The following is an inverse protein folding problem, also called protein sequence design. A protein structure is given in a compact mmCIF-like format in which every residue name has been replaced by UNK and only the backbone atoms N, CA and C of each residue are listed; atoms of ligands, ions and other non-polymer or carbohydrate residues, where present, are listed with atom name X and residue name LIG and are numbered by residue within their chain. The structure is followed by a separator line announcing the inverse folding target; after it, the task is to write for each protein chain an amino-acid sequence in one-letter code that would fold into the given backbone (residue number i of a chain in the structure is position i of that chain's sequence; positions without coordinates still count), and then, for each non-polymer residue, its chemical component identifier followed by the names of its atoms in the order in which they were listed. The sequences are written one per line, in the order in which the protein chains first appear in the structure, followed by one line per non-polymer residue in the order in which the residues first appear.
data_IF_630662823893
#
_entry.id   IF_630662823893
#
_cell.length_a   1.000
_cell.length_b   1.000
_cell.length_c   1.000
_cell.angle_alpha   90.00
_cell.angle_beta   90.00
_cell.angle_gamma   90.00
#
_symmetry.space_group_name_H-M   'P 1'
#
loop_
_entity.id
_entity.type
_entity.pdbx_description
1 polymer ?
#
# COMPACT_ATOMS: atom_id res chain seq x y z
N UNK A 1 -4.18 -7.95 21.80
CA UNK A 1 -5.61 -6.84 21.12
C UNK A 1 -5.71 -8.24 20.15
N UNK A 2 -7.72 -8.71 20.06
CA UNK A 2 -8.28 -9.42 18.97
C UNK A 2 -7.70 -9.02 18.02
N UNK A 3 -7.52 -10.24 16.59
CA UNK A 3 -7.67 -9.64 15.43
C UNK A 3 -9.26 -8.67 14.85
N UNK A 4 -9.99 -8.77 15.46
CA UNK A 4 -11.20 -7.44 14.70
C UNK A 4 -10.85 -6.49 15.79
N UNK A 5 -10.03 -6.19 16.47
CA UNK A 5 -9.79 -4.61 17.32
C UNK A 5 -9.21 -3.78 16.59
N UNK A 6 -7.90 -4.29 16.05
CA UNK A 6 -7.28 -3.33 15.67
C UNK A 6 -7.63 -2.82 14.53
N UNK A 7 -8.19 -3.19 13.37
CA UNK A 7 -9.64 -3.14 11.94
C UNK A 7 -9.94 -2.15 12.66
N UNK A 8 -11.15 -2.34 13.09
CA UNK A 8 -11.94 -1.21 14.03
C UNK A 8 -11.03 -0.26 14.28
N UNK A 9 -10.08 -0.58 15.50
CA UNK A 9 -9.22 0.82 16.05
C UNK A 9 -8.73 1.68 14.82
N UNK A 10 -8.17 0.97 13.79
CA UNK A 10 -7.31 1.55 12.25
C UNK A 10 -8.40 2.51 11.36
N UNK A 11 -9.88 1.73 11.57
CA UNK A 11 -10.97 2.47 10.76
C UNK A 11 -11.76 3.47 11.68
N UNK A 12 -11.89 3.12 12.36
CA UNK A 12 -12.59 4.72 13.30
C UNK A 12 -11.59 5.99 13.41
N UNK A 13 -9.88 5.76 13.52
CA UNK A 13 -9.15 6.51 13.54
C UNK A 13 -8.70 7.42 12.38
N UNK A 14 -9.00 6.84 11.08
CA UNK A 14 -8.75 6.96 10.15
C UNK A 14 -10.06 8.16 9.62
N UNK A 15 -11.37 7.52 10.14
CA UNK A 15 -12.67 8.23 9.86
C UNK A 15 -12.52 9.73 10.74
N UNK A 16 -12.49 9.59 11.71
CA UNK A 16 -12.23 10.69 12.78
C UNK A 16 -11.41 12.13 11.55
N UNK A 17 -10.51 11.49 10.78
CA UNK A 17 -9.12 12.63 10.18
C UNK A 17 -9.25 12.65 8.50
N UNK A 18 -10.31 12.17 8.02
CA UNK A 18 -9.91 11.93 6.58
C UNK A 18 -10.24 13.56 5.45
N UNK A 19 -11.08 13.97 6.14
CA UNK A 19 -10.96 15.65 5.80
C UNK A 19 -9.88 16.20 5.75
N UNK A 20 -9.32 16.05 7.17
CA UNK A 20 -7.92 16.78 7.30
C UNK A 20 -7.02 15.95 7.00
N UNK A 21 -7.10 14.78 6.50
CA UNK A 21 -5.67 14.03 5.88
C UNK A 21 -6.01 14.43 4.57
N UNK A 22 -6.94 14.29 4.07
CA UNK A 22 -7.35 15.13 2.46
C UNK A 22 -6.05 16.19 1.94
N UNK A 23 -6.27 17.18 2.82
CA UNK A 23 -6.57 18.48 2.66
C UNK A 23 -4.52 18.50 3.12
N UNK A 24 -3.68 17.68 3.72
CA UNK A 24 -2.50 17.45 4.34
C UNK A 24 -1.55 16.58 3.05
N UNK A 25 -2.29 16.20 2.06
CA UNK A 25 -1.41 15.29 1.40
C UNK A 25 -2.01 15.44 0.45
N UNK A 26 -2.59 16.89 -0.19
CA UNK A 26 -3.12 17.19 -1.69
C UNK A 26 -2.43 16.68 -2.95
N UNK A 27 -0.92 16.85 -2.83
CA UNK A 27 -0.17 16.61 -4.07
C UNK A 27 1.03 16.00 -3.38
N UNK A 28 0.74 14.52 -3.28
CA UNK A 28 2.16 13.68 -1.99
C UNK A 28 3.18 13.61 -3.12
N UNK A 29 3.16 14.08 -4.84
CA UNK A 29 4.48 13.58 -5.13
C UNK A 29 4.99 15.10 -5.74
N UNK A 30 4.29 15.97 -5.26
CA UNK A 30 4.61 16.95 -6.15
C UNK A 30 6.42 17.86 -6.20
N UNK A 31 6.75 17.39 -4.69
CA UNK A 31 8.53 17.44 -4.22
C UNK A 31 8.93 16.12 -4.21
N UNK A 32 8.65 14.70 -4.68
CA UNK A 32 9.31 13.58 -4.46
C UNK A 32 9.30 13.36 -6.10
N UNK A 33 10.40 13.38 -6.37
CA UNK A 33 11.06 12.72 -8.07
C UNK A 33 10.74 11.14 -8.20
N UNK A 34 11.58 10.68 -7.00
CA UNK A 34 12.23 9.61 -6.99
C UNK A 34 10.85 8.91 -6.78
N UNK A 35 10.09 8.74 -5.63
CA UNK A 35 8.57 8.26 -5.27
C UNK A 35 7.55 8.06 -6.73
N UNK A 36 7.85 9.21 -7.58
CA UNK A 36 7.05 9.50 -8.74
C UNK A 36 7.64 8.16 -9.26
N UNK A 37 9.03 8.28 -10.02
CA UNK A 37 9.91 7.67 -11.38
C UNK A 37 9.59 6.16 -10.59
N UNK A 38 9.51 5.73 -9.66
CA UNK A 38 9.13 3.79 -8.95
C UNK A 38 7.34 4.27 -9.50
N UNK A 39 6.70 4.78 -9.01
CA UNK A 39 5.52 4.76 -9.21
C UNK A 39 4.93 4.56 -10.81
N UNK A 40 5.86 5.25 -11.42
CA UNK A 40 5.66 5.51 -12.89
C UNK A 40 6.31 4.14 -13.42
N UNK A 41 7.31 3.99 -13.18
CA UNK A 41 7.78 2.50 -13.55
C UNK A 41 6.66 1.32 -13.19
N UNK A 42 6.17 1.05 -11.99
CA UNK A 42 5.27 0.52 -11.48
C UNK A 42 3.74 0.45 -12.69
N UNK A 43 3.91 1.50 -12.54
CA UNK A 43 2.28 1.80 -13.80
C UNK A 43 2.60 1.13 -15.55
N UNK A 44 3.99 1.06 -15.81
CA UNK A 44 4.08 1.10 -17.08
C UNK A 44 4.52 -0.50 -16.94
N UNK A 45 5.01 -1.02 -16.29
CA UNK A 45 5.18 -2.38 -15.69
C UNK A 45 3.63 -3.10 -16.17
N UNK A 46 2.77 -2.73 -15.50
CA UNK A 46 1.46 -3.34 -15.19
C UNK A 46 0.89 -2.94 -16.37
N UNK A 47 0.78 -2.12 -16.94
CA UNK A 47 0.49 -1.56 -18.52
C UNK A 47 1.29 -2.55 -19.49
N UNK A 48 2.19 -3.18 -19.61
CA UNK A 48 2.87 -3.68 -20.48
C UNK A 48 2.84 -4.94 -20.67
N UNK A 49 1.78 -5.42 -19.18
CA UNK A 49 1.29 -7.36 -18.74
C UNK A 49 0.32 -7.43 -19.12
N UNK A 50 -0.94 -6.04 -19.33
CA UNK A 50 -2.21 -6.09 -20.08
C UNK A 50 -3.18 -7.52 -18.82
N UNK A 51 -2.33 -7.51 -17.96
CA UNK A 51 -2.92 -8.43 -16.82
C UNK A 51 -4.53 -8.03 -16.17
N UNK A 52 -4.96 -6.94 -16.44
CA UNK A 52 -6.24 -6.64 -15.66
C UNK A 52 -5.52 -4.75 -14.63
N UNK A 53 -6.70 -4.50 -14.11
CA UNK A 53 -6.71 -3.22 -13.40
C UNK A 53 -5.51 -2.93 -12.30
N UNK A 54 -5.22 -2.45 -11.45
CA UNK A 54 -4.53 -1.82 -10.31
C UNK A 54 -5.45 -1.68 -9.33
N UNK A 55 -5.40 -2.36 -8.72
CA UNK A 55 -5.93 -1.94 -7.08
C UNK A 55 -5.16 -1.24 -6.44
N UNK A 56 -5.85 0.01 -5.71
CA UNK A 56 -5.01 0.27 -4.75
C UNK A 56 -5.49 0.36 -2.93
N UNK A 57 -4.88 -0.68 -2.09
CA UNK A 57 -5.20 -0.69 -1.08
C UNK A 57 -4.63 -0.38 -0.18
N UNK A 58 -5.76 0.63 0.68
CA UNK A 58 -5.52 2.00 1.88
C UNK A 58 -5.11 2.89 0.88
N UNK A 59 -6.29 3.32 0.12
CA UNK A 59 -6.22 4.46 -1.00
C UNK A 59 -6.05 5.52 -0.16
N UNK A 60 -6.79 5.56 0.72
CA UNK A 60 -7.06 6.76 1.75
C UNK A 60 -7.63 7.37 1.23
N UNK A 61 -7.31 8.99 0.80
CA UNK A 61 -9.03 9.97 -0.14
C UNK A 61 -8.60 10.09 -1.56
N UNK A 62 -8.10 8.98 -2.46
CA UNK A 62 -7.63 8.75 -3.34
C UNK A 62 -6.25 9.15 -4.28
N UNK A 63 -5.88 9.78 -3.65
CA UNK A 63 -4.49 10.75 -4.66
C UNK A 63 -3.85 10.22 -5.42
N UNK A 64 -3.24 8.68 -4.75
CA UNK A 64 -2.27 8.04 -5.47
C UNK A 64 -3.47 6.95 -6.57
N UNK A 65 -5.06 7.06 -5.87
CA UNK A 65 -5.25 6.30 -7.25
C UNK A 65 -5.63 7.35 -8.33
N UNK A 66 -5.77 8.67 -7.86
CA UNK A 66 -6.05 9.48 -8.98
C UNK A 66 -4.58 9.59 -9.84
N UNK A 67 -3.80 9.62 -9.23
CA UNK A 67 -2.48 9.84 -10.36
C UNK A 67 -2.20 8.52 -10.84
N UNK A 68 -2.10 7.58 -10.59
CA UNK A 68 -2.04 6.19 -11.58
C UNK A 68 -3.35 6.08 -12.55
N UNK A 69 -4.34 6.80 -12.36
CA UNK A 69 -5.43 6.59 -13.41
C UNK A 69 -5.39 7.76 -14.11
N UNK A 70 -4.77 8.57 -14.18
CA UNK A 70 -3.98 9.75 -15.17
C UNK A 70 -3.14 9.32 -15.88
N UNK A 71 -2.49 8.30 -15.59
CA UNK A 71 -1.61 7.30 -16.54
C UNK A 71 -2.48 6.53 -17.10
N UNK A 72 -3.79 6.49 -17.15
CA UNK A 72 -4.89 5.66 -18.43
C UNK A 72 -5.01 4.20 -18.12
N UNK A 73 -4.54 4.00 -16.93
CA UNK A 73 -5.01 2.97 -15.86
C UNK A 73 -5.96 2.47 -15.76
N UNK A 74 -7.15 1.63 -15.84
CA UNK A 74 -8.45 1.13 -14.83
C UNK A 74 -7.27 0.96 -13.07
N UNK A 75 -7.71 1.86 -12.27
CA UNK A 75 -7.54 1.85 -11.42
C UNK A 75 -8.52 1.80 -10.21
N UNK A 76 -8.49 0.74 -9.27
CA UNK A 76 -9.97 0.51 -8.05
C UNK A 76 -9.26 0.82 -6.95
N UNK A 77 -9.83 2.04 -6.01
CA UNK A 77 -9.36 2.57 -4.62
C UNK A 77 -10.05 1.35 -3.86
N UNK A 78 -9.33 0.77 -2.78
CA UNK A 78 -9.96 0.08 -1.56
C UNK A 78 -9.44 1.15 -0.24
N UNK A 79 -10.33 0.89 0.46
CA UNK A 79 -10.18 1.38 1.97
C UNK A 79 -11.05 1.16 3.19
N UNK A 80 -10.17 0.96 4.13
CA UNK A 80 -11.14 0.23 5.31
C UNK A 80 -11.64 1.45 5.81
N UNK A 81 -11.97 2.70 5.84
CA UNK A 81 -12.45 3.45 6.22
C UNK A 81 -13.36 4.70 5.09
N UNK A 82 -14.71 4.26 5.69
CA UNK A 82 -15.95 5.05 4.89
C UNK A 82 -15.63 6.41 4.15
N UNK A 83 -14.76 6.96 5.62
CA UNK A 83 -14.73 8.28 5.81
C UNK A 83 -13.77 8.83 4.64
N UNK A 84 -12.69 8.19 4.63
CA UNK A 84 -11.55 7.87 3.23
C UNK A 84 -12.06 7.99 2.16
N UNK A 85 -13.20 6.56 1.85
CA UNK A 85 -13.85 6.44 0.75
C UNK A 85 -14.42 7.49 0.25
N UNK A 86 -15.43 7.81 0.95
CA UNK A 86 -16.14 8.89 0.46
C UNK A 86 -15.55 10.65 0.21
N UNK A 87 -14.56 10.83 0.90
CA UNK A 87 -13.60 12.04 0.47
C UNK A 87 -13.26 11.66 -0.90
N UNK A 88 -12.43 10.02 -1.07
CA UNK A 88 -11.96 9.82 -2.30
C UNK A 88 -13.10 10.07 -3.63
N UNK A 89 -14.43 9.65 -2.97
CA UNK A 89 -15.20 9.91 -4.44
C UNK A 89 -16.07 11.46 -4.80
N UNK A 90 -15.26 12.08 -3.50
CA UNK A 90 -15.77 13.55 -3.87
C UNK A 90 -14.71 14.38 -4.43
N UNK A 91 -13.97 13.92 -4.66
CA UNK A 91 -12.34 14.99 -4.82
C UNK A 91 -12.26 14.18 -6.07
N UNK A 92 -12.31 12.79 -6.69
CA UNK A 92 -11.99 12.09 -7.99
C UNK A 92 -13.23 11.60 -8.42
N UNK A 93 -13.87 12.41 -8.78
CA UNK A 93 -15.45 11.82 -9.64
C UNK A 93 -14.88 10.95 -10.91
N UNK A 94 -15.80 9.58 -11.33
CA UNK A 94 -15.69 8.77 -12.13
C UNK A 94 -14.26 8.32 -11.61
N UNK A 95 -13.51 7.88 -11.21
CA UNK A 95 -12.71 6.61 -10.35
C UNK A 95 -13.34 5.53 -9.33
N UNK A 96 -13.43 4.87 -9.66
CA UNK A 96 -14.17 3.88 -8.56
C UNK A 96 -13.29 3.51 -7.26
N UNK A 97 -13.94 4.12 -6.21
CA UNK A 97 -13.31 3.54 -4.97
C UNK A 97 -14.55 2.97 -3.99
N UNK A 98 -13.91 1.97 -2.87
CA UNK A 98 -15.06 0.83 -2.56
C UNK A 98 -14.34 0.51 -1.13
N UNK A 99 -15.13 0.75 0.14
CA UNK A 99 -14.79 0.21 1.33
C UNK A 99 -14.71 -1.33 1.39
N UNK A 100 -13.48 -1.22 2.12
CA UNK A 100 -13.30 -3.04 2.21
C UNK A 100 -11.91 -3.00 2.88
N UNK A 101 -11.47 -4.45 3.16
CA UNK A 101 -10.34 -5.03 3.85
C UNK A 101 -9.41 -5.39 3.01
N UNK A 102 -8.05 -5.13 3.20
CA UNK A 102 -6.67 -5.57 2.36
C UNK A 102 -6.82 -7.49 2.87
N UNK A 103 -7.57 -7.34 4.40
CA UNK A 103 -7.31 -9.08 4.36
C UNK A 103 -8.23 -10.12 4.02
N UNK A 104 -9.74 -9.10 3.25
CA UNK A 104 -10.36 -10.24 2.77
C UNK A 104 -11.33 -9.30 1.29
N UNK A 105 -10.44 -9.01 0.36
CA UNK A 105 -10.86 -8.35 -1.07
C UNK A 105 -11.99 -8.96 -1.98
N UNK A 106 -13.26 -8.00 -1.93
CA UNK A 106 -14.64 -8.42 -2.79
C UNK A 106 -13.71 -8.65 -4.19
N UNK A 107 -12.88 -9.17 -4.27
CA UNK A 107 -11.82 -9.61 -6.05
C UNK A 107 -11.72 -10.78 -6.31
N UNK A 108 -11.94 -11.18 -7.43
CA UNK A 108 -12.01 -12.49 -7.98
C UNK A 108 -10.31 -13.16 -8.01
N UNK A 109 -9.90 -14.39 -7.94
CA UNK A 109 -8.29 -14.72 -7.92
C UNK A 109 -7.38 -14.23 -9.50
N UNK A 110 -6.41 -13.25 -9.21
CA UNK A 110 -6.12 -13.63 -10.53
C UNK A 110 -6.79 -12.41 -11.52
N UNK A 111 -7.46 -11.45 -10.92
CA UNK A 111 -8.31 -10.19 -11.17
C UNK A 111 -7.84 -9.06 -11.63
N UNK A 112 -6.18 -8.86 -10.88
CA UNK A 112 -5.93 -7.45 -11.02
C UNK A 112 -4.11 -7.91 -11.41
N UNK A 113 -4.11 -6.93 -11.96
CA UNK A 113 -2.53 -6.49 -12.72
C UNK A 113 -1.81 -6.05 -12.09
N UNK A 114 -2.08 -5.03 -10.64
CA UNK A 114 -0.91 -4.74 -10.45
C UNK A 114 -1.54 -4.43 -8.81
N UNK A 115 -0.70 -4.93 -7.61
CA UNK A 115 -1.43 -4.02 -6.61
C UNK A 115 -0.28 -3.46 -6.00
N UNK A 116 -1.06 -1.79 -5.67
CA UNK A 116 -0.46 -0.78 -5.29
C UNK A 116 -1.07 -0.54 -3.38
N UNK A 117 0.24 -0.31 -2.35
CA UNK A 117 0.01 0.01 -0.88
C UNK A 117 0.91 0.98 -0.77
N UNK A 118 0.32 1.74 -0.35
CA UNK A 118 1.42 3.02 0.30
C UNK A 118 1.23 3.07 1.24
N UNK A 119 2.26 2.92 2.38
CA UNK A 119 2.11 2.91 3.60
C UNK A 119 0.75 2.71 4.52
N UNK A 120 0.14 1.56 3.95
CA UNK A 120 -1.48 1.07 4.40
C UNK A 120 -1.15 -0.24 5.15
N UNK A 121 0.05 -1.18 5.07
CA UNK A 121 0.46 -2.36 5.83
C UNK A 121 0.75 -1.82 7.08
N UNK A 122 1.33 -0.66 7.32
CA UNK A 122 2.00 -0.01 8.79
C UNK A 122 1.18 -0.29 10.04
N UNK A 123 0.43 -0.55 10.01
CA UNK A 123 -0.71 -0.83 10.85
C UNK A 123 -1.38 -2.53 11.24
N UNK A 124 -0.68 -3.22 10.56
CA UNK A 124 -1.32 -4.81 10.29
C UNK A 124 -0.03 -5.08 11.35
N UNK A 125 -0.56 -5.98 12.56
CA UNK A 125 0.33 -6.42 13.78
C UNK A 125 0.98 -7.62 12.85
N UNK A 126 2.19 -7.85 13.46
CA UNK A 126 3.20 -9.05 12.40
C UNK A 126 2.34 -10.34 12.36
N UNK A 127 1.97 -10.69 13.58
CA UNK A 127 1.38 -12.02 13.53
C UNK A 127 0.39 -12.28 12.49
N UNK A 128 0.00 -11.42 11.60
CA UNK A 128 -1.31 -11.26 10.59
C UNK A 128 -0.72 -10.50 9.16
N UNK A 129 0.60 -10.62 9.01
CA UNK A 129 1.11 -9.86 7.92
C UNK A 129 1.27 -10.88 6.65
N UNK A 130 1.35 -11.96 7.09
CA UNK A 130 1.13 -13.59 6.21
C UNK A 130 0.06 -13.71 5.53
N UNK A 131 -1.21 -13.29 6.19
CA UNK A 131 -2.54 -13.32 5.78
C UNK A 131 -2.67 -12.19 4.77
N UNK A 132 -2.60 -11.38 5.03
CA UNK A 132 -2.34 -10.05 4.20
C UNK A 132 -1.53 -10.18 2.73
N UNK A 133 -1.03 -11.05 2.62
CA UNK A 133 -0.29 -11.47 1.51
C UNK A 133 -0.65 -12.43 0.95
N UNK A 134 -1.33 -13.36 1.29
CA UNK A 134 -1.86 -14.47 1.13
C UNK A 134 -2.48 -13.77 0.04
N UNK A 135 -3.64 -12.71 0.04
CA UNK A 135 -4.42 -12.23 -0.21
C UNK A 135 -4.26 -11.10 -1.21
N UNK A 136 -3.12 -10.91 -1.58
CA UNK A 136 -2.14 -10.07 -2.18
C UNK A 136 -2.03 -10.73 -3.15
N UNK A 137 -1.61 -12.43 -3.02
CA UNK A 137 -1.21 -13.05 -4.07
C UNK A 137 -2.34 -13.32 -4.77
N UNK A 138 -3.77 -13.70 -4.06
CA UNK A 138 -4.73 -14.73 -4.20
C UNK A 138 -5.07 -13.67 -5.33
N UNK A 139 -5.53 -12.21 -5.07
CA UNK A 139 -5.79 -11.20 -6.47
C UNK A 139 -5.20 -11.09 -7.12
N UNK A 140 -3.73 -11.19 -7.38
CA UNK A 140 -2.94 -11.12 -8.13
C UNK A 140 -2.77 -11.67 -9.80
N UNK A 141 -3.29 -11.16 -10.59
CA UNK A 141 -2.66 -12.32 -11.97
C UNK A 141 -1.13 -13.01 -11.88
N UNK A 142 -1.23 -13.75 -12.23
CA UNK A 142 0.68 -14.36 -13.12
C UNK A 142 0.98 -13.41 -14.03
N UNK A 143 2.27 -13.12 -13.90
CA UNK A 143 2.98 -11.79 -14.34
C UNK A 143 2.45 -10.30 -13.90
N UNK A 144 1.31 -10.16 -12.50
CA UNK A 144 1.27 -8.79 -12.50
C UNK A 144 2.65 -8.49 -11.52
N UNK A 145 2.55 -7.27 -11.12
CA UNK A 145 3.26 -6.71 -10.40
C UNK A 145 2.78 -6.24 -8.84
N UNK A 146 3.65 -5.95 -7.77
CA UNK A 146 3.16 -5.21 -6.45
C UNK A 146 3.89 -3.99 -6.16
N UNK A 147 3.75 -3.29 -6.11
CA UNK A 147 4.33 -1.77 -5.52
C UNK A 147 4.04 -1.86 -4.32
N UNK A 148 4.73 -1.82 -3.09
CA UNK A 148 4.74 -1.68 -1.74
C UNK A 148 5.36 -0.83 -1.04
N UNK A 149 4.94 0.32 -0.18
CA UNK A 149 5.77 1.12 0.64
C UNK A 149 5.07 1.09 1.80
N UNK A 150 6.22 1.61 2.81
CA UNK A 150 6.02 1.57 4.31
C UNK A 150 7.27 2.03 5.21
N UNK A 151 7.35 2.47 6.16
CA UNK A 151 8.98 2.60 7.36
C UNK A 151 9.07 1.35 7.29
N UNK A 152 10.54 1.48 6.91
CA UNK A 152 11.47 -0.20 7.33
C UNK A 152 12.25 0.19 8.61
N UNK A 153 12.79 -0.73 9.10
CA UNK A 153 13.62 -1.45 10.03
C UNK A 153 14.96 -0.66 9.70
N UNK A 154 16.06 -0.52 10.33
CA UNK A 154 17.35 -0.55 10.27
C UNK A 154 18.00 -2.08 9.60
N UNK A 155 18.76 -1.98 8.69
CA UNK A 155 18.91 -3.28 8.55
C UNK A 155 20.66 -3.79 8.91
N UNK A 156 20.89 -4.82 9.29
CA UNK A 156 20.20 -6.10 9.08
C UNK A 156 19.25 -6.06 10.70
N UNK A 157 17.57 -6.36 10.43
CA UNK A 157 16.70 -6.52 11.66
C UNK A 157 17.07 -7.64 11.97
N UNK A 158 17.02 -7.90 13.05
CA UNK A 158 16.43 -9.81 14.06
C UNK A 158 15.24 -10.01 13.76
N UNK A 159 14.27 -8.64 14.03
CA UNK A 159 12.52 -9.06 14.26
C UNK A 159 11.77 -8.68 12.93
N UNK A 160 10.97 -9.12 12.75
CA UNK A 160 9.70 -8.54 11.62
C UNK A 160 9.54 -7.52 11.47
N UNK A 161 9.33 -7.05 12.49
CA UNK A 161 8.57 -5.35 12.97
C UNK A 161 9.06 -4.90 14.17
N UNK A 162 8.99 -3.93 13.70
CA UNK A 162 9.21 -2.79 15.67
C UNK A 162 7.63 -1.91 15.60
N UNK A 163 7.90 -1.87 16.76
CA UNK A 163 6.05 -1.03 16.74
C UNK A 163 6.70 0.36 17.32
N UNK A 164 6.00 1.34 16.55
CA UNK A 164 5.88 2.48 16.87
C UNK A 164 4.37 3.49 17.18
N UNK A 165 4.75 4.68 17.88
CA UNK A 165 3.83 5.43 18.01
C UNK A 165 3.53 6.43 16.88
N UNK A 166 2.33 5.87 15.99
CA UNK A 166 2.11 7.11 14.73
C UNK A 166 0.93 7.86 15.70
N UNK A 167 1.01 8.47 14.86
CA UNK A 167 -0.24 10.19 15.22
C UNK A 167 -1.80 9.48 15.06
N UNK A 168 -1.81 8.31 14.62
CA UNK A 168 -2.92 7.92 13.98
C UNK A 168 -3.47 6.80 14.81
N UNK A 169 -2.57 5.63 14.87
CA UNK A 169 -3.00 4.55 15.29
C UNK A 169 -1.40 3.88 15.52
N UNK A 170 -1.16 2.50 16.36
CA UNK A 170 0.03 2.09 16.68
C UNK A 170 0.21 1.24 14.95
N UNK A 171 1.75 1.87 14.81
CA UNK A 171 2.51 1.02 13.65
C UNK A 171 3.44 0.81 13.47
N UNK A 172 4.20 0.02 12.82
CA UNK A 172 4.71 -0.88 12.60
C UNK A 172 5.92 -0.37 11.42
N UNK A 173 7.12 -0.59 12.17
CA UNK A 173 8.29 -0.78 10.86
C UNK A 173 8.86 -1.88 10.63
N UNK A 174 9.17 -2.25 9.08
CA UNK A 174 9.40 -3.71 8.60
C UNK A 174 10.40 -3.77 8.40
N UNK A 175 10.79 -5.48 8.37
CA UNK A 175 12.26 -5.58 8.17
C UNK A 175 12.10 -5.66 6.16
N UNK A 176 12.49 -5.09 5.93
CA UNK A 176 12.08 -5.38 4.48
C UNK A 176 12.50 -6.47 3.90
N UNK A 177 13.77 -6.78 4.62
CA UNK A 177 14.08 -8.55 3.96
C UNK A 177 13.42 -9.27 4.46
N UNK A 178 12.95 -9.65 5.72
CA UNK A 178 11.89 -10.54 5.53
C UNK A 178 10.37 -9.84 4.90
N UNK A 179 9.49 -8.83 4.72
CA UNK A 179 8.70 -8.40 3.65
C UNK A 179 9.03 -9.03 2.11
N UNK A 180 9.92 -9.03 1.71
CA UNK A 180 10.41 -9.76 0.64
C UNK A 180 10.50 -11.40 0.48
N UNK A 181 11.39 -11.78 1.79
CA UNK A 181 11.24 -13.21 1.79
C UNK A 181 9.54 -14.05 2.25
N UNK A 182 8.70 -12.90 2.70
CA UNK A 182 7.17 -13.32 2.63
C UNK A 182 6.51 -13.55 1.41
N UNK A 183 6.73 -12.44 0.54
CA UNK A 183 5.92 -12.39 -1.10
C UNK A 183 6.54 -13.62 -1.59
N UNK A 184 8.04 -13.54 -1.45
CA UNK A 184 8.63 -14.88 -2.56
C UNK A 184 7.98 -16.72 -1.66
N UNK A 185 7.66 -16.96 -0.83
CA UNK A 185 6.95 -17.87 -0.28
C UNK A 185 5.59 -17.73 -1.12
N UNK A 186 4.87 -17.01 -1.93
CA UNK A 186 3.57 -16.84 -2.66
C UNK A 186 4.28 -16.29 -4.28
N UNK A 187 5.43 -16.52 -4.19
CA UNK A 187 5.89 -16.51 -6.17
C UNK A 187 5.71 -14.99 -6.35
N UNK A 188 5.98 -14.23 -5.43
CA UNK A 188 6.24 -12.88 -5.49
C UNK A 188 7.45 -12.69 -5.71
N UNK A 189 7.60 -12.01 -6.65
CA UNK A 189 9.82 -12.08 -6.45
C UNK A 189 10.10 -10.81 -6.70
N UNK A 190 10.30 -10.13 -5.68
CA UNK A 190 11.25 -8.88 -5.60
C UNK A 190 12.07 -8.60 -6.97
N UNK A 191 11.89 -7.68 -7.50
CA UNK A 191 12.93 -7.20 -8.69
C UNK A 191 13.59 -5.71 -8.75
N UNK A 192 13.13 -4.84 -7.29
CA UNK A 192 13.79 -3.54 -7.00
C UNK A 192 13.53 -2.99 -5.68
N UNK A 193 14.31 -2.40 -5.08
CA UNK A 193 13.41 -1.84 -3.82
C UNK A 193 14.46 -0.31 -4.23
N UNK A 194 13.88 0.55 -3.74
CA UNK A 194 14.39 1.97 -2.80
C UNK A 194 14.65 2.30 -1.92
N UNK A 195 15.18 2.40 -1.02
CA UNK A 195 15.54 2.57 0.45
C UNK A 195 15.82 4.04 0.51
N UNK A 196 15.01 4.67 1.31
CA UNK A 196 15.44 6.17 1.42
C UNK A 196 15.92 6.20 2.99
N UNK A 197 17.00 6.65 3.10
CA UNK A 197 17.50 6.68 4.67
C UNK A 197 16.67 7.96 6.07
N UNK A 198 17.02 7.55 7.37
CA UNK A 198 15.47 8.34 8.01
C UNK A 198 16.22 10.27 8.75
N UNK A 199 17.61 10.19 7.58
CA UNK A 199 17.86 11.10 8.14
C UNK A 199 17.54 12.28 7.13
N UNK A 200 16.69 11.65 5.64
CA UNK A 200 16.06 12.16 4.69
C UNK A 200 14.73 12.66 5.11
N UNK A 201 14.05 11.91 5.91
CA UNK A 201 12.70 12.27 5.86
C UNK A 201 12.49 12.93 7.63
N UNK A 202 13.15 14.35 7.52
CA UNK A 202 13.08 15.10 9.15
C UNK A 202 11.74 14.39 10.02
N UNK A 203 10.37 14.22 9.34
CA UNK A 203 9.07 14.39 10.12
C UNK A 203 9.45 12.79 11.07
N UNK A 204 9.88 11.84 10.44
CA UNK A 204 10.02 10.47 11.14
C UNK A 204 11.07 9.70 11.54
N UNK A 205 12.34 10.24 11.16
CA UNK A 205 13.32 9.60 11.83
C UNK A 205 14.20 8.02 11.87
N UNK A 206 13.02 7.63 10.27
CA UNK A 206 13.54 6.06 10.27
C UNK A 206 13.14 5.80 8.61
N UNK A 207 14.06 5.13 8.06
CA UNK A 207 14.44 4.47 6.93
C UNK A 207 12.49 4.59 6.46
N UNK A 208 12.48 4.62 5.16
CA UNK A 208 11.41 4.10 4.12
C UNK A 208 11.65 3.56 2.91
N UNK A 209 10.93 2.34 2.49
CA UNK A 209 10.94 1.44 1.60
C UNK A 209 10.27 1.80 0.22
N UNK A 210 10.22 1.71 -1.10
CA UNK A 210 9.65 1.66 -2.01
C UNK A 210 10.30 -0.17 -2.67
N UNK A 211 9.36 -0.87 -2.60
CA UNK A 211 9.55 -2.67 -2.92
C UNK A 211 8.50 -2.90 -3.78
N UNK A 212 9.31 -3.01 -5.08
CA UNK A 212 8.46 -3.54 -6.16
C UNK A 212 8.83 -4.96 -6.86
N UNK A 213 7.88 -5.91 -6.33
CA UNK A 213 7.90 -7.18 -7.00
C UNK A 213 7.13 -7.45 -8.20
N UNK A 214 7.28 -8.54 -8.83
CA UNK A 214 6.54 -9.49 -9.17
C UNK A 214 6.05 -10.75 -9.34
N UNK A 215 4.73 -11.08 -9.68
CA UNK A 215 4.22 -12.61 -9.59
C UNK A 215 4.38 -13.14 -10.33
N UNK A 216 5.35 -14.63 -10.42
CA UNK A 216 5.58 -15.46 -11.43
C UNK A 216 4.50 -16.48 -12.06
N UNK A 217 4.88 -16.49 -12.99
CA UNK A 217 3.72 -17.82 -13.67
C UNK A 217 3.58 -19.18 -13.28
#
# INVERSE_FOLDING_TARGET
MTAAGFLETTRSAYDARAAEYSALFRDPLADQPLDRALIDTFADLVKATDAGPIADLGCGPGHYTAYLHARGLPVLGIDLAPGMVEQARQEHPGIRFEVGSMFALELADGSVGGVFSHYSIIHTPPERVHELFDEFSRVLAPGGHVLLSFSATDEPSPQVAESYDHVVALAYRWSTDMISGMLRERSIIETARLVFSGDQDARRGFPRVFLLASKTG
#
